data_IF_728311593279
#
_entry.id   IF_728311593279
#
_cell.length_a   1.000
_cell.length_b   1.000
_cell.length_c   1.000
_cell.angle_alpha   90.00
_cell.angle_beta   90.00
_cell.angle_gamma   90.00
#
_symmetry.space_group_name_H-M   'P 1'
#
loop_
_entity.id
_entity.type
_entity.pdbx_description
1 polymer ?
#
# COMPACT_ATOMS: atom_id res chain seq x y z
N UNK A 1 17.41 1.00 -1.62
CA UNK A 1 17.72 1.84 -1.76
C UNK A 1 19.32 2.11 -2.77
N UNK A 2 19.11 2.92 -3.83
CA UNK A 2 20.10 3.66 -4.63
C UNK A 2 21.13 4.74 -3.80
N UNK A 3 22.02 4.71 -3.63
CA UNK A 3 22.89 5.85 -3.28
C UNK A 3 23.69 6.72 -4.59
N UNK A 4 23.01 6.28 -5.73
CA UNK A 4 23.09 7.25 -7.08
C UNK A 4 22.20 7.75 -7.39
N UNK A 5 22.05 9.08 -7.47
CA UNK A 5 21.35 10.15 -7.50
C UNK A 5 21.79 11.64 -8.26
N UNK A 6 21.04 11.96 -8.92
CA UNK A 6 21.77 13.66 -8.81
C UNK A 6 20.82 14.51 -7.95
N UNK A 7 22.19 15.25 -7.70
CA UNK A 7 21.81 16.43 -6.58
C UNK A 7 22.26 17.89 -7.10
N UNK A 8 21.55 18.66 -7.00
CA UNK A 8 22.13 20.30 -7.08
C UNK A 8 21.77 21.75 -5.81
N UNK A 9 22.63 22.06 -6.09
CA UNK A 9 22.51 23.06 -4.57
C UNK A 9 21.68 24.74 -5.25
N UNK A 10 20.98 25.18 -4.50
CA UNK A 10 19.96 25.85 -4.91
C UNK A 10 20.57 26.94 -5.23
N UNK A 11 21.42 27.66 -4.55
CA UNK A 11 22.22 28.63 -5.24
C UNK A 11 22.86 29.02 -6.15
N UNK A 12 23.18 28.13 -6.74
CA UNK A 12 23.62 27.63 -8.11
C UNK A 12 22.98 28.67 -9.66
N UNK A 13 22.96 28.80 -10.29
CA UNK A 13 22.68 29.33 -11.90
C UNK A 13 22.57 28.15 -12.60
N UNK A 14 21.18 28.37 -13.65
CA UNK A 14 21.34 26.82 -14.32
C UNK A 14 22.45 26.29 -15.42
N UNK A 15 23.49 27.40 -15.75
CA UNK A 15 24.39 27.28 -16.28
C UNK A 15 25.53 25.98 -15.45
N UNK A 16 26.11 26.58 -14.25
CA UNK A 16 27.09 25.58 -13.15
C UNK A 16 25.58 24.38 -12.76
N UNK A 17 24.56 24.15 -12.56
CA UNK A 17 23.23 23.14 -12.61
C UNK A 17 24.12 22.36 -13.76
N UNK A 18 23.54 22.54 -15.01
CA UNK A 18 23.83 21.66 -15.97
C UNK A 18 25.21 21.37 -16.32
N UNK A 19 26.42 21.84 -15.99
CA UNK A 19 27.72 21.35 -16.07
C UNK A 19 27.88 20.41 -15.02
N UNK A 20 27.30 20.58 -13.43
CA UNK A 20 27.29 19.83 -12.03
C UNK A 20 26.65 18.60 -12.87
N UNK A 21 25.52 18.65 -13.22
CA UNK A 21 24.51 18.02 -13.75
C UNK A 21 25.64 16.55 -14.13
N UNK A 22 26.02 17.22 -15.14
CA UNK A 22 26.59 16.16 -16.74
C UNK A 22 27.30 15.18 -15.95
N UNK A 23 28.29 16.02 -14.80
CA UNK A 23 29.46 14.87 -14.22
C UNK A 23 28.95 14.10 -13.29
N UNK A 24 27.94 14.15 -12.25
CA UNK A 24 27.75 13.46 -11.71
C UNK A 24 26.84 12.50 -13.05
N UNK A 25 25.93 12.43 -14.00
CA UNK A 25 25.37 11.65 -15.05
C UNK A 25 26.02 10.63 -15.86
N UNK A 26 27.79 11.13 -15.87
CA UNK A 26 28.35 10.05 -15.66
C UNK A 26 28.55 8.54 -15.00
N UNK A 27 28.47 9.11 -13.63
CA UNK A 27 28.22 8.01 -12.94
C UNK A 27 27.00 7.20 -12.16
N UNK A 28 25.96 7.66 -12.94
CA UNK A 28 24.58 7.14 -12.78
C UNK A 28 24.03 6.19 -13.90
N UNK A 29 23.01 5.29 -14.20
CA UNK A 29 22.49 4.73 -14.86
C UNK A 29 21.70 4.79 -15.51
N UNK A 30 20.48 5.63 -14.54
CA UNK A 30 19.64 6.50 -15.01
C UNK A 30 19.22 7.83 -14.22
N UNK A 31 19.22 9.14 -14.76
CA UNK A 31 18.41 10.00 -14.06
C UNK A 31 17.06 9.90 -13.86
N UNK A 32 16.31 9.82 -13.10
CA UNK A 32 15.22 9.80 -12.46
C UNK A 32 14.49 10.89 -12.54
N UNK A 33 15.00 11.69 -11.47
CA UNK A 33 14.71 12.60 -10.90
C UNK A 33 16.20 13.84 -10.53
N UNK A 34 15.53 15.08 -10.46
CA UNK A 34 17.18 15.90 -10.02
C UNK A 34 16.56 16.63 -8.40
N UNK A 35 17.41 16.08 -7.85
CA UNK A 35 17.27 17.19 -6.10
C UNK A 35 17.51 17.99 -5.55
N UNK A 36 17.09 19.15 -5.15
CA UNK A 36 17.80 20.37 -4.43
C UNK A 36 17.70 20.56 -3.29
N UNK A 37 19.30 20.91 -2.99
CA UNK A 37 19.39 20.78 -1.73
C UNK A 37 20.47 21.82 -1.17
N UNK A 38 20.32 22.42 0.07
CA UNK A 38 20.91 23.29 0.60
C UNK A 38 22.49 23.10 0.60
N UNK A 39 23.44 24.34 1.45
CA UNK A 39 24.93 23.77 1.51
C UNK A 39 25.07 22.50 2.65
N UNK A 40 24.24 22.33 3.53
CA UNK A 40 23.95 21.33 4.37
C UNK A 40 23.21 20.07 3.79
N UNK A 41 23.25 19.84 2.83
CA UNK A 41 22.54 18.88 2.33
C UNK A 41 21.11 18.58 2.66
N UNK A 42 20.51 19.59 2.98
CA UNK A 42 18.99 18.78 3.35
C UNK A 42 18.10 19.06 2.27
N UNK A 43 17.27 18.48 2.12
CA UNK A 43 16.36 17.95 0.72
C UNK A 43 15.53 19.26 0.72
N UNK A 44 15.22 20.27 -0.02
CA UNK A 44 14.71 21.52 -0.30
C UNK A 44 13.42 21.82 -1.79
N UNK A 45 13.44 20.26 -2.82
CA UNK A 45 12.75 20.53 -4.21
C UNK A 45 13.63 19.55 -4.92
N UNK A 46 12.88 19.49 -5.91
CA UNK A 46 13.08 19.05 -7.62
C UNK A 46 13.24 19.80 -8.19
N UNK A 47 14.06 19.61 -9.15
CA UNK A 47 13.92 20.30 -10.86
C UNK A 47 13.09 19.39 -11.78
N UNK A 48 12.28 20.15 -12.61
CA UNK A 48 12.15 19.49 -14.13
C UNK A 48 13.19 19.88 -14.94
N UNK A 49 13.23 18.56 -15.87
CA UNK A 49 14.22 19.18 -17.01
C UNK A 49 13.82 20.18 -18.14
N UNK A 50 12.12 19.92 -18.00
CA UNK A 50 11.61 21.18 -18.96
C UNK A 50 12.10 22.85 -18.59
N UNK A 51 11.97 22.51 -16.89
CA UNK A 51 11.99 24.23 -16.52
C UNK A 51 13.64 24.62 -16.76
N UNK A 52 14.83 23.68 -16.28
CA UNK A 52 15.79 23.67 -16.91
C UNK A 52 16.21 24.26 -18.54
N UNK A 53 15.60 23.45 -18.98
CA UNK A 53 16.00 23.98 -20.77
C UNK A 53 15.22 25.00 -21.17
N UNK A 54 14.17 25.40 -20.28
CA UNK A 54 13.36 26.76 -20.78
C UNK A 54 14.19 27.81 -20.28
N UNK A 55 14.70 27.88 -19.57
CA UNK A 55 14.78 29.11 -18.36
C UNK A 55 16.28 29.07 -18.65
N UNK A 56 16.73 31.17 -18.90
CA UNK A 56 18.16 31.75 -18.84
C UNK A 56 19.55 31.12 -17.97
N UNK A 57 20.03 30.75 -19.03
CA UNK A 57 21.11 29.92 -17.99
C UNK A 57 21.70 31.05 -17.08
N UNK A 58 21.35 32.24 -16.90
CA UNK A 58 21.86 33.08 -15.64
C UNK A 58 21.11 32.97 -14.53
N UNK A 59 19.73 32.48 -14.46
CA UNK A 59 18.87 32.38 -13.76
C UNK A 59 19.36 31.55 -12.49
N UNK A 60 18.66 32.04 -11.53
CA UNK A 60 19.27 31.18 -9.95
C UNK A 60 17.71 29.75 -9.85
N UNK A 61 18.47 28.55 -9.28
CA UNK A 61 17.97 27.55 -9.20
C UNK A 61 16.93 27.70 -7.78
N UNK A 62 17.27 28.46 -6.98
CA UNK A 62 16.21 29.05 -6.46
C UNK A 62 15.21 29.31 -6.69
N UNK A 63 14.97 30.10 -7.95
CA UNK A 63 13.78 30.58 -8.37
C UNK A 63 12.67 29.44 -9.28
N UNK A 64 13.34 28.71 -9.74
CA UNK A 64 12.71 27.98 -10.39
C UNK A 64 12.19 26.12 -9.36
N UNK A 65 12.81 26.07 -8.67
CA UNK A 65 12.57 24.37 -7.95
C UNK A 65 11.27 24.36 -7.33
N UNK A 66 10.82 23.08 -7.45
CA UNK A 66 9.60 22.75 -7.13
C UNK A 66 9.76 22.51 -5.56
N UNK A 67 9.51 22.94 -4.70
CA UNK A 67 9.41 23.34 -2.95
C UNK A 67 8.27 21.97 -2.67
N UNK A 68 7.34 21.15 -3.33
CA UNK A 68 6.41 20.78 -3.14
C UNK A 68 6.92 19.56 -3.38
N UNK A 69 7.56 18.33 -2.72
CA UNK A 69 7.67 17.04 -3.18
C UNK A 69 7.42 16.10 -1.54
N UNK A 70 7.21 14.85 -1.88
CA UNK A 70 6.99 13.54 -1.21
C UNK A 70 8.02 13.34 -0.79
N UNK A 71 8.78 12.98 0.63
CA UNK A 71 9.91 12.11 0.85
C UNK A 71 9.51 11.47 1.72
N UNK A 72 10.46 10.09 2.25
CA UNK A 72 10.27 10.05 3.23
C UNK A 72 11.99 9.40 4.29
N UNK A 73 11.51 9.15 4.88
CA UNK A 73 12.76 8.70 6.27
C UNK A 73 13.74 7.28 5.90
N UNK A 74 15.08 7.86 5.75
CA UNK A 74 15.78 6.21 6.36
C UNK A 74 15.06 5.34 6.83
N UNK A 75 14.42 5.41 8.15
CA UNK A 75 13.72 4.58 8.90
C UNK A 75 12.12 4.04 8.50
N UNK A 76 11.85 4.16 7.55
CA UNK A 76 9.89 4.52 6.84
C UNK A 76 10.39 2.68 6.63
N UNK A 77 9.45 2.05 6.86
CA UNK A 77 9.14 0.76 6.16
C UNK A 77 8.50 0.48 4.67
N UNK A 78 9.42 -0.34 3.89
CA UNK A 78 9.17 -0.71 2.50
C UNK A 78 7.93 -0.56 2.29
N UNK A 79 7.04 -1.33 3.22
CA UNK A 79 5.29 -0.79 2.50
C UNK A 79 4.58 0.08 2.92
N UNK A 80 5.28 1.00 3.10
CA UNK A 80 4.98 2.52 4.14
C UNK A 80 5.20 3.46 2.72
N UNK A 81 6.40 3.11 1.98
CA UNK A 81 7.17 3.90 0.90
C UNK A 81 6.39 3.30 -0.69
N UNK A 82 6.43 2.08 -0.40
CA UNK A 82 5.48 1.37 -1.61
C UNK A 82 3.91 2.27 -1.56
N UNK A 83 2.90 2.72 -0.75
CA UNK A 83 1.96 2.90 -0.60
C UNK A 83 1.97 4.40 -1.36
N UNK A 84 2.81 5.44 -0.31
CA UNK A 84 3.16 6.52 -0.68
C UNK A 84 3.62 6.69 -2.77
N UNK A 85 4.64 5.57 -2.83
CA UNK A 85 4.84 6.23 -4.42
C UNK A 85 3.81 5.66 -5.34
N UNK A 86 2.53 4.46 -4.63
CA UNK A 86 1.68 3.97 -5.59
C UNK A 86 0.23 5.71 -5.48
N UNK A 87 0.36 6.13 -4.37
CA UNK A 87 -0.93 7.26 -3.88
C UNK A 87 -0.85 7.87 -5.20
N UNK A 88 0.81 8.62 -5.41
CA UNK A 88 0.78 9.86 -6.02
C UNK A 88 1.95 9.34 -7.45
N UNK A 89 1.55 8.60 -7.61
CA UNK A 89 2.34 7.74 -9.12
C UNK A 89 3.93 8.24 -9.52
N UNK A 90 4.64 7.83 -8.17
CA UNK A 90 5.95 8.21 -8.27
C UNK A 90 7.00 7.28 -8.88
N UNK A 91 7.80 7.57 -9.67
CA UNK A 91 9.07 7.20 -9.95
C UNK A 91 9.89 6.83 -9.48
N UNK A 92 10.01 7.47 -8.33
CA UNK A 92 11.16 7.72 -7.26
C UNK A 92 10.79 8.82 -6.52
N UNK A 93 11.41 8.35 -4.78
CA UNK A 93 10.93 8.90 -3.86
C UNK A 93 12.54 8.96 -3.34
N UNK A 94 12.56 10.51 -2.80
CA UNK A 94 13.60 11.03 -2.40
C UNK A 94 13.57 10.21 -0.74
N UNK A 95 14.78 10.34 0.10
CA UNK A 95 14.96 9.61 1.17
C UNK A 95 16.12 10.41 2.12
N UNK A 96 15.12 10.88 3.30
CA UNK A 96 16.48 11.96 4.35
C UNK A 96 16.27 11.18 5.30
N UNK A 97 17.41 11.80 6.34
CA UNK A 97 18.12 11.15 7.60
C UNK A 97 17.07 11.98 8.47
N UNK A 98 17.12 12.13 9.94
CA UNK A 98 16.53 12.68 11.12
C UNK A 98 16.65 14.48 10.52
N UNK A 99 17.67 14.77 10.15
CA UNK A 99 18.38 16.09 10.15
C UNK A 99 17.63 16.64 8.62
N UNK A 100 17.07 16.16 7.75
CA UNK A 100 16.92 16.23 6.63
C UNK A 100 17.84 16.15 5.40
N UNK A 101 18.88 15.79 5.62
CA UNK A 101 19.35 15.56 4.82
C UNK A 101 19.39 14.36 3.69
N UNK A 102 19.69 15.05 2.77
CA UNK A 102 19.17 13.66 1.59
C UNK A 102 20.61 13.14 1.24
N UNK A 103 19.65 11.19 1.55
CA UNK A 103 20.79 10.49 1.67
C UNK A 103 20.68 9.62 0.70
N UNK A 104 19.21 9.21 0.03
CA UNK A 104 19.48 8.67 -0.86
C UNK A 104 18.13 8.41 -1.68
N UNK A 105 17.77 7.89 -2.85
CA UNK A 105 16.14 7.47 -3.71
C UNK A 105 16.05 5.87 -3.70
N UNK A 106 14.71 5.53 -3.12
CA UNK A 106 14.03 4.32 -3.91
C UNK A 106 13.29 4.81 -5.40
N UNK A 107 13.58 3.47 -6.05
CA UNK A 107 12.75 4.05 -7.38
C UNK A 107 11.60 2.55 -7.50
N UNK A 108 10.51 3.30 -8.15
CA UNK A 108 9.49 2.23 -8.54
C UNK A 108 9.71 0.63 -8.64
N UNK A 109 11.14 0.47 -9.46
CA UNK A 109 11.43 -0.61 -9.82
C UNK A 109 11.92 -1.52 -8.80
N UNK A 110 12.51 -0.65 -7.47
CA UNK A 110 13.00 -1.33 -6.37
C UNK A 110 11.76 -2.08 -5.13
N UNK A 111 10.78 -1.39 -5.68
CA UNK A 111 9.44 -1.73 -4.64
C UNK A 111 8.58 -2.39 -5.56
N UNK A 112 7.99 -2.67 -6.31
CA UNK A 112 7.86 -3.69 -7.25
C UNK A 112 7.19 -4.63 -6.46
N UNK A 113 8.51 -5.59 -6.23
CA UNK A 113 8.28 -6.72 -5.39
C UNK A 113 7.84 -6.71 -4.45
N UNK A 114 8.06 -5.59 -3.22
CA UNK A 114 7.32 -5.23 -1.89
C UNK A 114 5.61 -5.20 -2.24
N UNK A 115 5.40 -4.35 -2.96
CA UNK A 115 4.04 -3.74 -3.94
C UNK A 115 3.11 -5.46 -4.37
N UNK A 116 3.68 -6.19 -4.73
CA UNK A 116 3.53 -7.66 -5.16
C UNK A 116 2.86 -8.99 -3.83
N UNK A 117 4.17 -8.52 -2.84
CA UNK A 117 3.89 -9.50 -1.95
C UNK A 117 3.24 -8.78 -1.25
N UNK A 118 3.53 -7.73 -0.64
CA UNK A 118 1.60 -7.36 -0.04
C UNK A 118 0.48 -7.51 -0.49
N UNK A 119 0.36 -7.80 -1.53
CA UNK A 119 -1.00 -8.04 -2.16
C UNK A 119 -1.39 -9.53 -2.48
N UNK A 120 0.12 -10.36 -2.37
CA UNK A 120 -0.53 -11.71 -2.24
C UNK A 120 -0.58 -11.89 -1.29
N UNK A 121 -0.10 -11.52 0.23
CA UNK A 121 -0.08 -11.89 1.87
C UNK A 121 -1.35 -11.01 2.01
N UNK A 122 -2.25 -10.20 1.47
CA UNK A 122 -3.59 -9.60 1.69
C UNK A 122 -4.35 -10.52 0.85
N UNK A 123 -4.17 -11.13 -0.04
CA UNK A 123 -5.45 -12.01 -0.76
C UNK A 123 -5.15 -13.53 -0.14
N UNK A 124 -3.96 -14.18 0.29
CA UNK A 124 -3.96 -15.18 1.41
C UNK A 124 -4.32 -14.97 2.40
N UNK A 125 -4.29 -13.93 3.66
CA UNK A 125 -4.86 -13.41 4.48
C UNK A 125 -6.22 -13.58 3.97
N UNK A 126 -7.34 -13.07 2.79
CA UNK A 126 -8.66 -13.02 2.94
C UNK A 126 -8.99 -14.33 2.52
N UNK A 127 -8.03 -15.19 1.83
CA UNK A 127 -8.54 -16.56 1.36
C UNK A 127 -8.62 -17.64 3.15
N UNK A 128 -8.25 -16.96 4.02
CA UNK A 128 -8.10 -17.71 5.35
C UNK A 128 -6.68 -18.20 5.58
N UNK A 129 -5.63 -17.99 4.76
CA UNK A 129 -4.71 -18.74 4.87
C UNK A 129 -3.52 -18.28 5.66
N UNK A 130 -2.37 -18.30 7.04
CA UNK A 130 -2.23 -17.40 8.25
C UNK A 130 -0.63 -17.68 7.73
N UNK A 131 0.04 -18.52 6.94
CA UNK A 131 1.15 -18.18 6.58
C UNK A 131 1.82 -17.54 5.14
N UNK A 132 2.64 -17.55 5.31
CA UNK A 132 3.05 -16.95 3.85
C UNK A 132 3.50 -18.56 3.24
N UNK A 133 2.87 -18.84 2.07
CA UNK A 133 3.02 -19.98 1.64
C UNK A 133 2.84 -19.78 -0.09
N UNK A 134 3.81 -20.51 -0.93
CA UNK A 134 3.74 -20.82 -1.76
C UNK A 134 3.34 -21.86 -2.80
N UNK A 135 2.36 -22.23 -3.49
CA UNK A 135 2.03 -23.14 -4.59
C UNK A 135 2.78 -24.23 -4.63
N UNK A 136 3.67 -24.13 -4.22
CA UNK A 136 5.17 -25.29 -4.33
C UNK A 136 5.52 -26.09 -3.00
N UNK A 137 5.11 -25.45 -2.20
CA UNK A 137 4.86 -25.82 -0.54
C UNK A 137 4.22 -27.40 -0.77
N UNK A 138 5.39 -27.87 0.50
CA UNK A 138 4.62 -28.92 0.70
C UNK A 138 3.24 -29.35 0.84
N UNK A 139 2.67 -30.44 0.73
CA UNK A 139 1.15 -30.62 1.16
C UNK A 139 0.88 -30.22 2.75
N UNK A 140 1.78 -30.45 3.18
CA UNK A 140 1.98 -30.68 4.90
C UNK A 140 1.94 -29.18 5.51
N UNK A 141 2.61 -28.06 4.51
CA UNK A 141 2.78 -26.87 5.38
C UNK A 141 1.58 -25.94 4.73
N UNK A 142 0.64 -26.14 3.54
CA UNK A 142 -0.26 -25.90 2.81
C UNK A 142 -1.42 -26.10 3.92
N UNK A 143 -1.30 -27.49 4.32
CA UNK A 143 -2.45 -27.87 5.49
C UNK A 143 -2.41 -27.30 6.54
N UNK A 144 -1.35 -27.05 7.30
CA UNK A 144 -1.15 -26.31 8.80
C UNK A 144 -1.12 -24.88 8.52
N UNK A 145 -0.99 -24.23 7.11
CA UNK A 145 -1.32 -22.83 7.01
C UNK A 145 -2.95 -22.42 7.28
N UNK A 146 -3.61 -23.72 6.82
CA UNK A 146 -5.29 -23.41 6.95
C UNK A 146 -6.05 -23.43 7.59
N UNK A 147 -5.08 -24.88 8.46
CA UNK A 147 -5.76 -25.52 9.80
C UNK A 147 -6.42 -24.75 10.74
N UNK A 148 -5.98 -23.54 11.40
CA UNK A 148 -5.99 -22.70 12.40
C UNK A 148 -7.44 -21.88 12.10
N UNK A 149 -7.71 -21.50 10.79
CA UNK A 149 -8.65 -20.84 10.16
C UNK A 149 -10.06 -21.75 10.16
N UNK A 150 -10.04 -22.98 9.43
CA UNK A 150 -11.20 -24.14 9.47
C UNK A 150 -11.13 -24.77 10.62
N UNK A 151 -10.97 -24.75 11.75
CA UNK A 151 -10.59 -25.32 13.68
C UNK A 151 -11.34 -24.29 13.44
N UNK A 152 -11.27 -22.91 13.52
CA UNK A 152 -12.35 -21.94 14.14
C UNK A 152 -13.91 -22.07 13.41
N UNK A 153 -13.55 -22.25 12.02
CA UNK A 153 -14.91 -21.63 11.43
C UNK A 153 -15.86 -23.63 11.75
N UNK A 154 -15.13 -24.56 12.44
CA UNK A 154 -15.54 -26.00 12.63
C UNK A 154 -16.03 -25.28 13.98
N UNK A 155 -15.73 -24.92 14.87
CA UNK A 155 -16.14 -24.81 16.33
C UNK A 155 -17.37 -23.75 15.82
N UNK A 156 -17.96 -22.88 15.42
CA UNK A 156 -18.53 -22.10 15.01
C UNK A 156 -19.56 -22.70 14.54
N UNK A 157 -18.89 -23.74 13.45
CA UNK A 157 -20.31 -24.50 12.95
C UNK A 157 -21.17 -25.56 13.60
N UNK A 158 -20.24 -26.12 15.13
CA UNK A 158 -20.31 -26.67 16.29
C UNK A 158 -21.80 -26.26 16.82
N UNK A 159 -21.30 -24.70 16.90
CA UNK A 159 -21.74 -24.03 18.16
C UNK A 159 -23.71 -23.65 17.16
N UNK A 160 -23.22 -23.36 16.19
CA UNK A 160 -24.99 -23.11 15.37
C UNK A 160 -25.81 -24.33 15.16
N UNK A 161 -24.81 -25.60 14.86
CA UNK A 161 -25.63 -27.46 15.51
C UNK A 161 -26.42 -27.21 16.53
N UNK A 162 -25.87 -26.87 17.62
CA UNK A 162 -27.10 -26.86 19.08
C UNK A 162 -27.85 -25.81 19.15
N UNK A 163 -28.05 -24.83 18.38
CA UNK A 163 -29.23 -23.98 18.11
C UNK A 163 -29.85 -24.29 17.43
N UNK A 164 -29.56 -25.04 16.08
CA UNK A 164 -31.06 -25.99 15.43
C UNK A 164 -31.59 -27.28 16.19
N UNK A 165 -30.18 -27.88 17.24
CA UNK A 165 -30.86 -29.28 18.05
C UNK A 165 -31.99 -28.39 19.36
N UNK A 166 -31.44 -27.27 19.75
CA UNK A 166 -32.82 -26.75 20.78
C UNK A 166 -34.34 -25.80 20.19
N UNK A 167 -33.96 -26.25 18.51
CA UNK A 167 -35.61 -26.11 17.77
C UNK A 167 -36.03 -26.87 16.99
N UNK A 168 -35.56 -28.51 17.26
CA UNK A 168 -35.85 -29.42 17.14
C UNK A 168 -37.95 -29.67 16.88
N UNK A 169 -38.51 -28.88 17.84
CA UNK A 169 -39.77 -29.91 18.19
C UNK A 169 -40.59 -28.79 16.66
N UNK A 170 -39.66 -27.35 16.24
CA UNK A 170 -40.33 -26.54 15.51
C UNK A 170 -40.19 -26.60 14.03
N UNK A 171 -39.01 -28.12 13.71
CA UNK A 171 -38.35 -28.45 12.60
C UNK A 171 -39.71 -29.82 12.15
N UNK A 172 -40.12 -30.59 13.57
CA UNK A 172 -41.14 -31.82 13.15
C UNK A 172 -42.55 -31.40 12.92
N UNK A 173 -42.37 -29.79 13.16
CA UNK A 173 -43.81 -29.70 12.74
C UNK A 173 -44.10 -28.68 11.21
N UNK A 174 -42.60 -28.19 11.24
CA UNK A 174 -42.63 -28.20 10.03
C UNK A 174 -41.17 -28.05 9.32
N UNK A 175 -41.33 -29.13 8.67
CA UNK A 175 -40.09 -29.53 7.92
C UNK A 175 -39.66 -29.37 7.11
N UNK A 176 -40.98 -28.40 5.82
CA UNK A 176 -39.93 -27.76 4.62
C UNK A 176 -38.60 -26.72 5.32
N UNK A 177 -39.09 -26.15 6.45
CA UNK A 177 -38.22 -25.06 6.79
C UNK A 177 -36.53 -25.49 6.60
N UNK A 178 -36.40 -26.54 7.35
CA UNK A 178 -34.67 -27.09 6.68
C UNK A 178 -34.30 -27.21 5.62
N UNK A 179 -34.56 -26.99 4.60
CA UNK A 179 -34.27 -26.95 3.01
C UNK A 179 -34.18 -25.45 3.31
N UNK A 180 -34.64 -24.68 3.90
CA UNK A 180 -34.02 -22.80 3.66
C UNK A 180 -32.89 -22.52 4.62
N UNK A 181 -32.40 -23.80 5.68
CA UNK A 181 -31.62 -23.47 6.43
C UNK A 181 -30.26 -23.00 5.59
N UNK A 182 -29.79 -24.31 4.84
CA UNK A 182 -28.15 -24.04 3.95
C UNK A 182 -28.62 -22.85 3.27
N UNK A 183 -29.78 -22.21 2.29
CA UNK A 183 -29.79 -21.69 1.44
C UNK A 183 -29.24 -19.96 2.09
N UNK A 184 -30.35 -19.77 3.67
CA UNK A 184 -29.63 -18.59 4.38
C UNK A 184 -28.90 -18.68 4.83
N UNK A 185 -28.21 -19.57 5.16
CA UNK A 185 -26.80 -19.21 5.86
C UNK A 185 -26.02 -19.05 4.55
N UNK A 186 -26.05 -19.68 3.52
CA UNK A 186 -25.13 -19.45 2.15
C UNK A 186 -24.88 -18.06 1.94
N UNK A 187 -26.61 -17.64 1.70
CA UNK A 187 -26.52 -16.25 1.40
C UNK A 187 -26.06 -15.04 2.27
N UNK A 188 -25.95 -15.61 3.66
CA UNK A 188 -25.75 -14.67 4.94
C UNK A 188 -24.35 -14.51 4.86
N UNK A 189 -23.53 -15.48 4.78
CA UNK A 189 -22.11 -15.66 4.78
C UNK A 189 -21.67 -15.37 3.24
N UNK A 190 -22.37 -15.26 1.95
CA UNK A 190 -21.56 -14.40 0.79
C UNK A 190 -21.59 -12.81 1.19
N UNK A 191 -22.87 -12.63 1.83
CA UNK A 191 -22.91 -11.12 2.61
C UNK A 191 -22.21 -10.52 3.62
N UNK A 192 -21.69 -11.37 4.00
CA UNK A 192 -20.96 -10.94 4.97
C UNK A 192 -19.05 -10.98 4.27
N UNK A 193 -19.09 -12.17 3.61
CA UNK A 193 -17.85 -12.00 2.59
C UNK A 193 -17.97 -10.27 1.91
N UNK A 194 -18.93 -10.35 0.84
CA UNK A 194 -18.80 -9.08 0.31
C UNK A 194 -18.59 -7.23 1.23
N UNK A 195 -19.64 -8.04 2.17
CA UNK A 195 -19.07 -6.49 3.21
C UNK A 195 -17.98 -6.23 3.66
N UNK A 196 -17.57 -6.79 3.81
CA UNK A 196 -16.55 -6.93 4.27
C UNK A 196 -15.14 -7.04 3.57
N UNK A 197 -15.33 -7.27 2.54
CA UNK A 197 -14.23 -6.93 1.30
C UNK A 197 -14.10 -5.41 0.97
N UNK A 198 -15.54 -4.67 0.86
CA UNK A 198 -15.78 -3.16 0.37
C UNK A 198 -14.93 -2.28 2.31
N UNK A 199 -15.18 -3.23 3.16
CA UNK A 199 -14.72 -2.22 4.18
C UNK A 199 -13.25 -2.07 4.51
N UNK A 200 -12.37 -3.66 4.13
CA UNK A 200 -11.13 -3.80 4.09
C UNK A 200 -10.46 -2.93 3.49
N UNK A 201 -10.76 -2.75 2.18
CA UNK A 201 -10.63 -1.79 0.67
C UNK A 201 -10.44 -0.81 0.70
N UNK A 202 -12.02 -0.35 1.78
CA UNK A 202 -11.99 1.13 2.18
C UNK A 202 -10.48 1.35 2.86
N UNK A 203 -10.64 0.74 3.68
CA UNK A 203 -9.57 1.00 5.11
C UNK A 203 -7.80 1.09 4.43
N UNK A 204 -7.87 0.09 3.47
CA UNK A 204 -6.43 -0.02 2.49
C UNK A 204 -6.05 1.07 1.79
N UNK A 205 -7.28 1.39 1.26
CA UNK A 205 -6.87 2.56 0.25
C UNK A 205 -7.03 4.34 0.81
N UNK A 206 -7.42 4.14 2.14
CA UNK A 206 -7.42 4.98 3.22
C UNK A 206 -8.86 6.03 2.68
N UNK A 207 -9.77 5.47 1.99
CA UNK A 207 -11.37 5.89 1.76
C UNK A 207 -11.57 6.15 3.08
N UNK A 208 -11.96 5.10 3.99
CA UNK A 208 -12.01 4.78 5.19
C UNK A 208 -11.21 5.36 6.11
N UNK A 209 -11.12 6.41 6.94
CA UNK A 209 -10.26 6.93 7.78
C UNK A 209 -10.83 6.43 9.33
N UNK A 210 -12.44 6.86 9.51
CA UNK A 210 -12.61 7.17 10.92
C UNK A 210 -14.52 5.96 10.66
N UNK A 211 -14.57 5.17 11.65
CA UNK A 211 -16.05 4.39 11.86
C UNK A 211 -16.86 5.22 12.17
N UNK A 212 -17.42 6.15 11.25
CA UNK A 212 -18.61 7.49 11.88
C UNK A 212 -19.76 6.61 11.65
N UNK A 213 -20.73 7.07 12.77
CA UNK A 213 -21.94 6.17 12.87
C UNK A 213 -22.60 6.72 11.60
N UNK A 214 -22.38 7.58 10.47
CA UNK A 214 -22.53 8.15 9.54
C UNK A 214 -22.88 6.89 8.36
N UNK A 215 -21.61 5.96 8.59
CA UNK A 215 -21.62 5.11 7.32
C UNK A 215 -21.83 4.10 7.45
N UNK A 216 -22.68 3.53 8.69
CA UNK A 216 -23.28 2.24 9.27
C UNK A 216 -25.26 2.73 8.32
N UNK A 217 -25.39 4.04 8.69
CA UNK A 217 -26.72 4.18 8.35
C UNK A 217 -26.73 4.11 6.67
N UNK A 218 -25.49 4.90 6.09
CA UNK A 218 -25.32 4.72 4.54
C UNK A 218 -25.48 3.12 4.21
N UNK A 219 -25.41 2.30 5.08
CA UNK A 219 -25.22 0.89 3.87
C UNK A 219 -26.67 -0.23 4.52
N UNK A 220 -27.57 0.93 5.36
CA UNK A 220 -28.80 0.12 5.08
C UNK A 220 -29.71 0.93 4.39
N UNK A 221 -30.27 0.63 3.04
CA UNK A 221 -31.81 0.94 2.54
C UNK A 221 -32.31 0.34 3.10
N UNK A 222 -33.55 0.91 4.03
CA UNK A 222 -34.28 0.84 4.57
C UNK A 222 -35.06 2.06 4.86
N UNK A 223 -35.36 2.78 3.51
CA UNK A 223 -36.22 4.19 3.66
C UNK A 223 -36.97 3.82 2.44
#
# INVERSE_FOLDING_TARGET
>A
MGKELVKVNENWNVLTCVKEMRIQAENVSRVHSIYVVDDENRLKGRLSLKDLLTTSTKTQISDIYIRKLNFVNADTEDVEVARIMQKYDLEAIPVVDELGRLVGRITIDDIVDVIKDEADKDYQLAAGITQDVESNDSVLELTKARLPWLLIGMVIEIVASFVLKGNESTFQTYSTLIIFVPLLSATAGNIGVQASAIVVQGLANGTLKEFSRGYFTKKLPFQ
#
